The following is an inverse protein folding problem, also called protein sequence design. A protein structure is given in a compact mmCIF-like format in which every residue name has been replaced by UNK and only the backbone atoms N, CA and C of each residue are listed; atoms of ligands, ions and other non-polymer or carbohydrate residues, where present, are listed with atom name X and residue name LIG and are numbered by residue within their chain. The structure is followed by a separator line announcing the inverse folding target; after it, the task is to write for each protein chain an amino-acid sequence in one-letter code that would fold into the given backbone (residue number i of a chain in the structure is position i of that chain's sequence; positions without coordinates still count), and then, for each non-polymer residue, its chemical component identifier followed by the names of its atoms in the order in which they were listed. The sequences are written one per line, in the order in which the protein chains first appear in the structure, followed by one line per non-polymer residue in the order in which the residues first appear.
data_IF_337451255774
#
_entry.id   IF_337451255774
#
_cell.length_a   1.000
_cell.length_b   1.000
_cell.length_c   1.000
_cell.angle_alpha   90.00
_cell.angle_beta   90.00
_cell.angle_gamma   90.00
#
_symmetry.space_group_name_H-M   'P 1'
#
loop_
_entity.id
_entity.type
_entity.pdbx_description
1 polymer ?
#
# COMPACT_ATOMS: atom_id res chain seq x y z
N UNK A 1 -7.66 -0.49 -16.06
CA UNK A 1 -6.91 1.03 -16.49
C UNK A 1 -5.62 0.40 -16.26
N UNK A 2 -4.21 0.40 -16.67
CA UNK A 2 -3.29 0.46 -16.30
C UNK A 2 -2.54 1.69 -15.68
N UNK A 3 -1.78 1.29 -14.90
CA UNK A 3 -0.94 2.68 -13.91
C UNK A 3 -0.17 3.37 -14.68
N UNK A 4 0.02 4.48 -15.53
CA UNK A 4 0.95 5.02 -16.11
C UNK A 4 2.22 5.48 -14.99
N UNK A 5 3.18 5.06 -15.32
CA UNK A 5 4.49 5.46 -14.32
C UNK A 5 5.24 6.08 -15.30
N UNK A 6 6.37 6.99 -15.22
CA UNK A 6 7.13 7.64 -16.21
C UNK A 6 8.38 6.27 -15.52
N UNK A 7 9.84 6.41 -15.74
CA UNK A 7 11.02 5.62 -15.89
C UNK A 7 11.54 6.45 -14.56
N UNK A 8 11.10 7.44 -14.33
CA UNK A 8 11.62 7.96 -12.78
C UNK A 8 11.00 7.53 -11.49
N UNK A 9 9.89 7.55 -11.70
CA UNK A 9 8.74 6.77 -10.77
C UNK A 9 9.41 5.53 -10.72
N UNK A 10 9.18 5.24 -11.66
CA UNK A 10 9.27 3.14 -11.55
C UNK A 10 10.99 2.59 -10.94
N UNK A 11 11.92 3.84 -11.27
CA UNK A 11 13.47 3.78 -10.49
C UNK A 11 13.10 3.55 -9.18
N UNK A 12 12.29 5.11 -8.59
CA UNK A 12 12.14 5.40 -7.02
C UNK A 12 10.71 4.60 -6.40
N UNK A 13 10.41 3.51 -7.32
CA UNK A 13 9.56 2.37 -6.88
C UNK A 13 10.61 1.64 -6.38
N UNK A 14 11.41 1.11 -7.01
CA UNK A 14 12.55 -0.28 -7.14
C UNK A 14 13.53 0.01 -6.39
N UNK A 15 13.80 1.63 -5.85
CA UNK A 15 14.89 1.97 -5.27
C UNK A 15 14.33 1.31 -3.63
N UNK A 16 13.20 1.56 -3.71
CA UNK A 16 12.27 1.57 -2.06
C UNK A 16 12.06 0.47 -1.25
N UNK A 17 12.10 -0.80 -2.80
CA UNK A 17 11.45 -1.93 -1.98
C UNK A 17 12.86 -3.02 -2.21
N UNK A 18 14.23 -2.66 -2.84
CA UNK A 18 15.36 -3.27 -3.14
C UNK A 18 16.20 -3.47 -1.71
N UNK A 19 16.01 -2.51 -0.89
CA UNK A 19 16.77 -2.54 0.81
C UNK A 19 16.49 -3.94 1.77
N UNK A 20 17.31 -5.04 1.90
CA UNK A 20 16.66 -5.88 2.66
C UNK A 20 16.27 -5.53 3.63
N UNK A 21 16.06 -4.28 4.28
CA UNK A 21 15.75 -3.89 5.50
C UNK A 21 14.24 -3.24 5.46
N UNK A 22 14.27 -2.80 4.30
CA UNK A 22 12.46 -2.39 3.67
C UNK A 22 11.03 -3.39 4.73
N UNK A 23 10.21 -2.69 5.04
CA UNK A 23 9.00 -3.16 5.54
C UNK A 23 8.33 -3.54 4.82
N UNK A 24 7.77 -5.02 4.73
CA UNK A 24 6.93 -5.74 4.05
C UNK A 24 6.08 -5.52 3.71
N UNK A 25 5.43 -4.07 3.96
CA UNK A 25 4.44 -3.95 3.94
C UNK A 25 4.90 -2.39 2.56
N UNK A 26 6.19 -2.03 2.75
CA UNK A 26 6.25 -1.07 1.27
C UNK A 26 7.09 -1.86 0.10
N UNK A 27 7.43 -3.23 0.66
CA UNK A 27 7.74 -4.27 -0.37
C UNK A 27 6.80 -4.83 -1.57
N UNK A 28 5.11 -5.19 -0.45
CA UNK A 28 4.02 -5.56 -1.59
C UNK A 28 3.56 -4.47 -2.21
N UNK A 29 3.48 -3.24 -1.51
CA UNK A 29 2.78 -2.01 -2.41
C UNK A 29 2.99 -1.95 -3.41
N UNK A 30 4.85 -1.26 -3.36
CA UNK A 30 5.80 -1.31 -4.41
C UNK A 30 5.77 -2.16 -5.72
N UNK A 31 5.53 -3.28 -5.38
CA UNK A 31 5.54 -4.85 -6.17
C UNK A 31 4.02 -4.32 -6.83
N UNK A 32 2.89 -4.57 -6.06
CA UNK A 32 1.70 -4.20 -7.05
C UNK A 32 1.80 -3.28 -7.42
N UNK A 33 1.94 -1.79 -7.26
CA UNK A 33 2.29 -0.40 -8.27
C UNK A 33 3.01 -1.03 -9.52
N UNK A 34 4.70 -1.48 -9.40
CA UNK A 34 4.96 -2.14 -10.46
C UNK A 34 4.19 -3.01 -11.47
N UNK A 35 3.54 -4.08 -10.84
CA UNK A 35 2.46 -4.81 -11.35
C UNK A 35 1.40 -4.09 -12.48
N UNK A 36 0.93 -2.97 -11.30
CA UNK A 36 -0.14 -2.69 -11.77
C UNK A 36 0.42 -2.00 -13.13
N UNK A 37 1.22 -1.00 -12.97
CA UNK A 37 2.03 -0.45 -14.48
C UNK A 37 1.69 -1.02 -15.44
N UNK A 38 2.44 -2.55 -15.17
CA UNK A 38 2.65 -3.54 -16.37
C UNK A 38 1.48 -4.14 -17.17
N UNK A 39 0.31 -3.16 -16.35
CA UNK A 39 -1.11 -3.62 -16.78
C UNK A 39 -1.77 -5.33 -16.19
N UNK A 40 -1.37 -5.67 -15.44
CA UNK A 40 -1.30 -6.81 -14.61
C UNK A 40 -2.86 -6.65 -13.72
N UNK A 41 -3.79 -7.77 -13.71
CA UNK A 41 -5.12 -7.43 -13.06
C UNK A 41 -5.36 -7.56 -11.31
N UNK A 42 -6.01 -6.95 -11.01
CA UNK A 42 -6.09 -6.50 -9.19
C UNK A 42 -5.80 -8.49 -8.64
N UNK A 43 -6.61 -8.89 -9.73
CA UNK A 43 -7.13 -10.66 -8.85
C UNK A 43 -5.54 -11.60 -9.27
N UNK A 44 -4.82 -11.26 -10.24
CA UNK A 44 -3.55 -12.00 -10.61
C UNK A 44 -2.20 -11.20 -9.47
N UNK A 45 -2.40 -9.82 -9.18
CA UNK A 45 -1.74 -9.43 -8.15
C UNK A 45 -1.50 -9.48 -6.98
N UNK A 46 -3.12 -9.81 -6.61
CA UNK A 46 -3.35 -10.29 -5.05
C UNK A 46 -3.20 -11.81 -5.22
N UNK A 47 -3.19 -12.99 -6.08
CA UNK A 47 -2.61 -14.25 -5.51
C UNK A 47 -0.83 -14.29 -5.79
N UNK A 48 -0.42 -13.68 -6.54
CA UNK A 48 1.29 -13.33 -6.18
C UNK A 48 1.53 -12.66 -5.02
N UNK A 49 0.80 -11.60 -3.98
CA UNK A 49 1.33 -10.81 -2.94
C UNK A 49 0.66 -11.81 -1.85
N UNK A 50 0.02 -12.60 -2.25
CA UNK A 50 -0.79 -13.01 -1.40
C UNK A 50 -1.55 -11.95 -0.31
N UNK A 51 -2.16 -11.11 -0.47
CA UNK A 51 -3.05 -10.32 -0.24
C UNK A 51 -4.81 -10.37 -1.00
N UNK A 52 -5.63 -9.74 -0.38
CA UNK A 52 -6.67 -9.53 -0.98
C UNK A 52 -6.94 -9.17 -1.83
N UNK A 53 -8.00 -9.02 -3.22
CA UNK A 53 -8.01 -8.36 -4.02
C UNK A 53 -8.47 -7.01 -3.83
N UNK A 54 -9.45 -6.97 -2.81
CA UNK A 54 -10.05 -5.42 -2.68
C UNK A 54 -8.90 -4.90 -1.59
N UNK A 55 -7.92 -5.43 -1.36
CA UNK A 55 -6.81 -4.76 -1.24
C UNK A 55 -5.91 -3.86 -2.38
N UNK A 56 -5.57 -4.63 -3.00
CA UNK A 56 -5.18 -4.16 -4.28
C UNK A 56 -5.66 -3.38 -5.30
N UNK A 57 -7.27 -2.91 -5.19
CA UNK A 57 -7.93 -1.98 -5.50
C UNK A 57 -7.74 -0.90 -4.94
N UNK A 58 -8.09 -0.90 -3.71
CA UNK A 58 -7.64 0.25 -2.79
C UNK A 58 -6.42 0.72 -3.19
N UNK A 59 -5.67 0.03 -2.99
CA UNK A 59 -3.92 1.04 -3.44
C UNK A 59 -4.52 1.50 -5.30
N UNK A 60 -5.04 0.97 -6.24
CA UNK A 60 -4.86 0.98 -7.05
C UNK A 60 -5.82 2.59 -7.14
N UNK A 61 -6.99 2.91 -6.56
CA UNK A 61 -6.88 3.87 -6.27
C UNK A 61 -6.79 5.17 -5.92
N UNK A 62 -5.89 5.04 -5.28
CA UNK A 62 -4.63 5.57 -4.34
C UNK A 62 -3.94 5.94 -5.39
N UNK A 63 -2.93 5.40 -5.68
CA UNK A 63 -2.15 5.62 -6.23
C UNK A 63 -2.54 6.49 -8.02
N UNK A 64 -4.24 6.41 -8.20
CA UNK A 64 -4.53 7.00 -9.13
C UNK A 64 -4.53 8.60 -8.84
N UNK A 65 -4.80 9.02 -7.69
CA UNK A 65 -5.36 9.75 -7.17
C UNK A 65 -4.26 10.84 -6.84
N UNK A 66 -3.31 10.48 -7.08
CA UNK A 66 -1.77 11.89 -6.76
C UNK A 66 -0.79 11.09 -6.72
N UNK A 67 0.71 11.67 -6.65
CA UNK A 67 2.04 10.82 -7.10
C UNK A 67 1.63 9.28 -5.89
N UNK A 68 2.18 8.29 -7.58
CA UNK A 68 2.40 7.06 -6.59
C UNK A 68 3.25 6.67 -6.10
N UNK A 69 4.32 7.43 -6.07
CA UNK A 69 6.18 7.04 -5.43
C UNK A 69 5.77 7.87 -3.60
N UNK A 70 5.19 9.06 -3.36
CA UNK A 70 4.84 9.59 -2.15
C UNK A 70 3.59 9.06 -1.34
N UNK A 71 2.92 8.31 -2.24
CA UNK A 71 2.01 6.76 -1.43
C UNK A 71 2.35 5.69 -1.03
N UNK A 72 3.89 5.11 -1.60
CA UNK A 72 3.81 4.10 -1.60
C UNK A 72 4.24 3.67 0.18
N UNK A 73 5.02 4.64 0.95
CA UNK A 73 4.83 4.76 2.50
C UNK A 73 3.64 5.24 2.87
N UNK A 74 2.54 4.35 3.49
CA UNK A 74 2.05 5.67 4.28
C UNK A 74 1.97 6.78 4.36
N UNK A 75 1.38 7.82 3.95
CA UNK A 75 1.69 9.39 4.31
C UNK A 75 1.90 9.55 5.73
N UNK A 76 2.65 9.78 6.39
CA UNK A 76 3.20 10.06 7.41
C UNK A 76 1.92 10.36 8.32
N UNK A 77 1.67 9.16 8.99
CA UNK A 77 0.77 9.41 10.12
C UNK A 77 0.91 10.58 10.88
N UNK A 78 -0.29 11.61 10.43
CA UNK A 78 0.04 12.87 11.19
C UNK A 78 -0.86 12.52 12.38
N UNK A 79 -0.19 11.36 13.04
CA UNK A 79 0.04 11.20 14.50
C UNK A 79 1.04 12.31 14.73
N UNK A 80 -0.15 13.67 15.36
CA UNK A 80 0.49 14.91 16.31
C UNK A 80 1.95 13.76 16.78
N UNK A 81 2.86 14.47 17.61
CA UNK A 81 4.36 14.10 18.17
C UNK A 81 3.45 13.65 19.29
N UNK A 82 3.65 12.56 20.17
CA UNK A 82 3.14 11.69 21.05
C UNK A 82 3.90 12.36 22.50
N UNK A 83 3.32 13.62 22.53
CA UNK A 83 2.93 13.79 24.12
C UNK A 83 2.15 12.68 24.94
N UNK A 84 3.04 12.09 25.86
CA UNK A 84 2.64 11.08 27.12
C UNK A 84 1.43 12.45 27.57
N UNK A 85 0.23 12.22 27.76
CA UNK A 85 -0.78 12.83 28.71
C UNK A 85 -1.84 12.11 28.96
N UNK A 86 -1.51 11.58 29.38
CA UNK A 86 -2.97 10.53 30.22
C UNK A 86 -4.17 11.22 30.44
N UNK A 87 -5.47 10.55 30.29
CA UNK A 87 -6.51 10.84 29.99
C UNK A 87 -7.29 10.32 29.58
N UNK A 88 -8.20 9.18 29.95
CA UNK A 88 -9.50 8.55 30.06
C UNK A 88 -10.17 8.81 28.74
N UNK A 89 -10.65 7.16 28.14
CA UNK A 89 -12.23 6.92 27.84
C UNK A 89 -12.56 6.79 26.03
N UNK A 90 -12.24 5.36 25.68
CA UNK A 90 -13.70 4.60 24.95
C UNK A 90 -13.60 4.80 23.55
N UNK A 91 -13.25 3.06 23.30
CA UNK A 91 -13.08 2.97 22.33
C UNK A 91 -14.68 2.27 21.65
N UNK A 92 -14.83 1.93 20.49
CA UNK A 92 -13.94 1.51 18.95
C UNK A 92 -14.55 1.57 17.92
N UNK A 93 -13.75 1.38 16.80
CA UNK A 93 -14.19 1.18 15.67
C UNK A 93 -13.14 1.45 14.49
N UNK A 94 -12.28 0.24 13.88
CA UNK A 94 -12.44 -0.32 12.25
C UNK A 94 -11.99 -1.78 12.76
N UNK A 95 -11.93 -2.27 12.43
CA UNK A 95 -11.58 -3.92 12.27
C UNK A 95 -10.48 -4.68 11.38
N UNK A 96 -9.85 -5.50 11.53
CA UNK A 96 -9.10 -5.91 10.78
C UNK A 96 -9.22 -7.39 10.58
N UNK A 97 -8.96 -8.04 9.33
CA UNK A 97 -8.56 -9.57 9.14
C UNK A 97 -10.36 -10.39 9.43
N UNK A 98 -10.66 -10.72 7.95
CA UNK A 98 -9.75 -12.08 7.48
C UNK A 98 -11.16 -13.36 7.83
N UNK A 99 -10.86 -14.74 7.97
CA UNK A 99 -11.89 -15.45 6.70
C UNK A 99 -13.12 -16.46 6.88
N UNK A 100 -13.72 -16.61 5.92
CA UNK A 100 -14.03 -18.10 6.13
C UNK A 100 -15.15 -18.23 4.93
N UNK A 101 -14.93 -19.27 4.29
CA UNK A 101 -15.75 -20.31 3.52
C UNK A 101 -17.61 -19.84 3.02
N UNK A 102 -18.19 -20.36 2.33
CA UNK A 102 -18.51 -21.08 1.66
C UNK A 102 -18.28 -21.66 -0.01
#
# INVERSE_FOLDING_TARGET
MPLVLSDEQRRSVEARIRPAKAEKRIVQRGQALLLMADGVPAPDIAQLLGVHCRTVEKWRRRFSSGDPVAKLTDAPRSGRPRSLSLGAGLHPGSGGGDPTSL
#
